data_IF_158314176685
#
_entry.id   IF_158314176685
#
_cell.length_a   1.000
_cell.length_b   1.000
_cell.length_c   1.000
_cell.angle_alpha   90.00
_cell.angle_beta   90.00
_cell.angle_gamma   90.00
#
_symmetry.space_group_name_H-M   'P 1'
#
loop_
_entity.id
_entity.type
_entity.pdbx_description
1 polymer ?
#
# COMPACT_ATOMS: atom_id res chain seq x y z
N UNK A 1 -17.32 4.39 -0.76
CA UNK A 1 -17.97 3.80 -0.93
C UNK A 1 -17.83 2.18 -1.06
N UNK A 2 -16.26 1.84 -1.93
CA UNK A 2 -15.97 0.60 -2.12
C UNK A 2 -15.53 -0.08 -0.63
N UNK A 3 -14.73 0.55 -0.11
CA UNK A 3 -14.43 0.72 1.29
C UNK A 3 -15.03 -0.03 2.07
N UNK A 4 -16.17 0.56 1.92
CA UNK A 4 -17.40 0.24 3.14
C UNK A 4 -18.49 -0.88 2.47
N UNK A 5 -18.07 -1.04 0.85
CA UNK A 5 -19.35 -1.97 0.78
C UNK A 5 -18.63 -3.21 0.55
N UNK A 6 -16.68 -3.52 0.67
CA UNK A 6 -16.03 -4.79 0.77
C UNK A 6 -15.70 -5.02 2.35
N UNK A 7 -15.88 -4.07 3.19
CA UNK A 7 -15.97 -4.50 4.42
C UNK A 7 -16.85 -4.60 5.14
N UNK A 8 -18.05 -4.31 4.14
CA UNK A 8 -19.80 -5.27 5.05
C UNK A 8 -19.88 -6.41 4.22
N UNK A 9 -18.90 -6.44 2.85
CA UNK A 9 -19.39 -8.30 2.15
C UNK A 9 -18.38 -9.05 3.28
N UNK A 10 -17.33 -8.59 3.68
CA UNK A 10 -16.11 -9.69 5.15
C UNK A 10 -16.84 -9.65 6.17
N UNK A 11 -18.16 -9.04 6.49
CA UNK A 11 -19.18 -9.87 7.80
C UNK A 11 -20.06 -10.91 7.13
N UNK A 12 -19.71 -12.19 7.95
CA UNK A 12 -20.34 -13.37 7.36
C UNK A 12 -21.65 -13.31 7.41
N UNK A 13 -22.49 -12.46 8.21
CA UNK A 13 -23.58 -12.27 8.25
C UNK A 13 -24.55 -11.04 7.39
N UNK A 14 -23.39 -10.91 6.33
CA UNK A 14 -24.15 -9.86 5.40
C UNK A 14 -24.45 -10.83 3.94
N UNK A 15 -25.45 -10.99 3.71
CA UNK A 15 -25.55 -11.45 2.41
C UNK A 15 -25.13 -11.01 0.94
N UNK A 16 -25.74 -9.54 1.10
CA UNK A 16 -25.33 -8.66 -0.43
C UNK A 16 -25.35 -6.96 0.90
N UNK A 17 -24.56 -6.18 -0.43
CA UNK A 17 -24.70 -4.61 -0.28
C UNK A 17 -25.03 -4.01 -1.36
N UNK A 18 -26.09 -3.05 -1.31
CA UNK A 18 -26.42 -2.27 -2.42
C UNK A 18 -25.84 -0.98 -2.86
N UNK A 19 -25.94 -0.38 -3.25
CA UNK A 19 -25.85 1.53 -3.37
C UNK A 19 -26.81 1.91 -2.99
N UNK A 20 -26.87 2.77 -2.39
CA UNK A 20 -28.08 3.61 -2.42
C UNK A 20 -28.28 4.81 -2.98
N UNK A 21 -27.39 5.60 -3.58
CA UNK A 21 -27.63 6.55 -4.10
C UNK A 21 -27.29 6.49 -5.47
N UNK A 22 -27.78 7.44 -6.77
CA UNK A 22 -28.06 6.73 -8.02
C UNK A 22 -26.73 6.60 -8.71
N UNK A 23 -25.44 7.37 -8.43
CA UNK A 23 -24.43 6.72 -9.41
C UNK A 23 -23.40 7.32 -8.31
N UNK A 24 -22.09 6.19 -8.12
CA UNK A 24 -21.16 6.56 -7.97
C UNK A 24 -20.42 7.35 -8.58
N UNK A 25 -18.40 7.59 -7.98
CA UNK A 25 -17.80 8.85 -9.32
C UNK A 25 -17.04 6.99 -9.91
N UNK A 26 -17.00 7.55 -11.12
CA UNK A 26 -15.99 6.46 -11.71
C UNK A 26 -14.72 6.10 -11.13
N UNK A 27 -13.88 6.92 -10.46
CA UNK A 27 -13.07 6.59 -9.22
C UNK A 27 -13.60 4.95 -8.91
N UNK A 28 -14.46 5.45 -8.23
CA UNK A 28 -15.15 4.31 -7.28
C UNK A 28 -15.80 3.08 -8.08
N UNK A 29 -15.97 3.35 -9.12
CA UNK A 29 -16.14 2.23 -10.12
C UNK A 29 -15.21 1.88 -10.68
N UNK A 30 -13.71 2.59 -10.85
CA UNK A 30 -12.72 1.78 -10.98
C UNK A 30 -12.26 0.89 -9.90
N UNK A 31 -12.16 1.14 -8.82
CA UNK A 31 -11.66 0.61 -7.53
C UNK A 31 -12.38 -1.07 -7.72
N UNK A 32 -14.08 -1.04 -7.85
CA UNK A 32 -14.90 -2.32 -7.82
C UNK A 32 -14.55 -2.69 -9.28
N UNK A 33 -14.26 -2.10 -10.04
CA UNK A 33 -13.95 -2.68 -11.45
C UNK A 33 -12.51 -3.62 -11.32
N UNK A 34 -12.00 -2.46 -10.55
CA UNK A 34 -10.17 -3.33 -10.51
C UNK A 34 -10.02 -4.37 -9.33
N UNK A 35 -11.16 -4.47 -8.06
CA UNK A 35 -11.23 -5.16 -7.57
C UNK A 35 -11.75 -6.77 -7.78
N UNK A 36 -12.83 -6.24 -9.08
CA UNK A 36 -13.03 -7.34 -9.22
C UNK A 36 -12.92 -8.38 -10.12
N UNK A 37 -12.28 -7.63 -11.04
CA UNK A 37 -11.33 -8.67 -12.33
C UNK A 37 -10.16 -9.26 -11.81
N UNK A 38 -9.19 -8.13 -10.56
CA UNK A 38 -7.90 -9.00 -10.02
C UNK A 38 -8.13 -9.56 -8.95
N UNK A 39 -8.49 -9.06 -8.20
CA UNK A 39 -8.63 -9.47 -6.64
C UNK A 39 -7.65 -8.37 -5.89
N UNK A 40 -7.33 -7.49 -6.51
CA UNK A 40 -6.82 -6.69 -5.72
C UNK A 40 -7.09 -5.46 -5.62
N UNK A 41 -6.70 -5.00 -4.87
CA UNK A 41 -7.20 -3.67 -3.73
C UNK A 41 -6.14 -2.01 -4.72
N UNK A 42 -6.83 -1.21 -5.59
CA UNK A 42 -6.36 -0.07 -5.75
C UNK A 42 -6.45 1.28 -5.04
N UNK A 43 -5.43 1.75 -4.89
CA UNK A 43 -5.18 2.77 -3.98
C UNK A 43 -4.21 3.87 -4.56
N UNK A 44 -4.72 4.92 -4.70
CA UNK A 44 -3.95 6.22 -5.25
C UNK A 44 -2.65 6.77 -3.90
N UNK A 45 -1.62 7.21 -4.70
CA UNK A 45 -0.71 7.97 -3.78
C UNK A 45 -0.68 9.18 -3.79
N UNK A 46 -0.28 10.47 -3.03
CA UNK A 46 0.09 12.10 -3.09
C UNK A 46 1.26 11.49 -4.25
N UNK A 47 1.51 12.72 -5.04
CA UNK A 47 2.56 12.95 -5.79
C UNK A 47 3.69 13.45 -4.72
N UNK A 48 4.64 12.90 -4.88
CA UNK A 48 6.46 12.96 -4.26
C UNK A 48 7.17 13.33 -5.21
N UNK A 49 8.16 13.82 -4.97
CA UNK A 49 9.79 14.07 -5.96
C UNK A 49 10.53 13.15 -5.42
N UNK A 50 10.18 12.11 -4.51
CA UNK A 50 10.96 11.29 -4.02
C UNK A 50 11.93 10.52 -5.08
N UNK A 51 12.98 10.18 -5.14
CA UNK A 51 13.67 9.53 -6.17
C UNK A 51 13.20 7.88 -6.45
N UNK A 52 12.51 7.42 -5.60
CA UNK A 52 11.97 5.97 -4.82
C UNK A 52 10.36 6.20 -5.31
N UNK A 53 9.96 6.99 -5.67
CA UNK A 53 8.24 7.02 -6.17
C UNK A 53 7.97 5.94 -7.33
N UNK A 54 8.82 6.00 -8.47
CA UNK A 54 9.06 4.99 -9.53
C UNK A 54 9.10 3.37 -8.72
N UNK A 55 9.88 3.19 -7.58
CA UNK A 55 10.08 2.04 -7.11
C UNK A 55 8.74 1.47 -6.29
N UNK A 56 7.85 2.59 -5.71
CA UNK A 56 6.82 2.08 -4.64
C UNK A 56 5.33 1.66 -5.85
N UNK A 57 5.45 2.29 -7.00
CA UNK A 57 4.46 2.15 -7.83
C UNK A 57 4.20 0.72 -7.90
N UNK A 58 3.11 0.44 -8.30
CA UNK A 58 2.59 -1.13 -9.14
C UNK A 58 2.13 -1.74 -7.87
N UNK A 59 2.11 -3.26 -8.12
CA UNK A 59 1.45 -4.36 -7.43
C UNK A 59 2.07 -5.13 -6.54
N UNK A 60 1.96 -5.15 -5.03
CA UNK A 60 2.26 -5.35 -4.06
C UNK A 60 1.55 -6.88 -2.93
N UNK A 61 1.85 -7.72 -2.77
CA UNK A 61 1.15 -8.57 -2.02
C UNK A 61 2.07 -8.55 -0.57
N UNK A 62 0.69 -8.51 0.40
CA UNK A 62 0.61 -7.90 1.72
C UNK A 62 1.30 -9.30 2.35
N UNK A 63 2.14 -9.82 3.25
CA UNK A 63 3.10 -11.15 3.62
C UNK A 63 2.22 -11.95 4.15
N UNK A 64 1.88 -12.98 4.32
CA UNK A 64 1.35 -13.92 5.28
C UNK A 64 1.63 -13.77 6.40
N UNK A 65 2.42 -13.70 7.15
CA UNK A 65 2.78 -13.01 8.32
C UNK A 65 2.35 -11.37 8.51
N UNK A 66 0.94 -11.02 8.52
CA UNK A 66 0.70 -9.49 8.03
C UNK A 66 1.08 -9.39 9.85
N UNK A 67 1.85 -8.05 9.61
CA UNK A 67 2.19 -7.02 11.12
C UNK A 67 0.74 -6.15 11.14
N UNK A 68 0.67 -5.72 12.48
CA UNK A 68 -0.24 -5.16 13.10
C UNK A 68 0.15 -3.68 12.81
N UNK A 69 1.05 -3.00 12.53
CA UNK A 69 1.36 -1.66 12.42
C UNK A 69 1.60 -1.02 10.84
N UNK A 70 1.47 -2.16 10.10
CA UNK A 70 2.09 -1.59 8.35
C UNK A 70 2.06 -3.03 7.45
N UNK A 71 1.50 -2.63 6.41
CA UNK A 71 1.35 -3.34 5.28
C UNK A 71 2.99 -3.71 4.77
N UNK A 72 3.10 -5.06 4.91
CA UNK A 72 4.56 -5.27 3.90
C UNK A 72 4.49 -5.66 2.75
N UNK A 73 5.34 -5.40 1.54
CA UNK A 73 5.77 -6.21 0.32
C UNK A 73 6.20 -6.89 0.04
N UNK A 74 5.75 -8.54 0.35
CA UNK A 74 6.62 -9.33 0.08
C UNK A 74 7.73 -9.66 -0.92
N UNK A 75 7.69 -9.18 -2.06
CA UNK A 75 8.67 -9.34 -3.38
C UNK A 75 9.15 -8.33 -3.61
N UNK A 76 9.22 -7.24 -2.52
CA UNK A 76 9.99 -5.72 -2.55
C UNK A 76 11.33 -6.17 -2.15
N UNK A 77 11.66 -7.47 -2.18
CA UNK A 77 13.24 -8.03 -1.92
C UNK A 77 13.56 -8.93 -3.04
N UNK A 78 13.06 -9.22 -4.07
CA UNK A 78 13.55 -10.17 -4.86
C UNK A 78 13.69 -9.71 -6.37
N UNK A 79 14.21 -10.21 -7.38
CA UNK A 79 15.08 -9.59 -8.62
C UNK A 79 14.03 -9.58 -9.85
N UNK A 80 12.62 -9.66 -9.30
CA UNK A 80 11.49 -9.42 -9.96
C UNK A 80 11.12 -8.01 -10.22
N UNK A 81 11.07 -7.04 -9.23
CA UNK A 81 10.85 -5.95 -8.72
C UNK A 81 12.69 -4.74 -9.44
N UNK A 82 13.17 -5.54 -8.71
CA UNK A 82 14.52 -5.23 -9.40
C UNK A 82 15.12 -5.59 -10.69
N UNK A 83 15.11 -4.65 -11.69
CA UNK A 83 16.12 -5.23 -12.78
C UNK A 83 17.65 -5.74 -12.58
N UNK A 84 18.02 -7.03 -12.74
CA UNK A 84 19.25 -7.59 -11.98
C UNK A 84 20.31 -6.26 -12.54
N UNK A 85 20.49 -5.41 -12.82
CA UNK A 85 21.35 -4.35 -12.95
C UNK A 85 21.37 -3.65 -11.99
N UNK A 86 20.30 -3.32 -11.21
CA UNK A 86 20.12 -2.42 -10.55
C UNK A 86 19.58 -2.88 -8.85
N UNK A 87 20.49 -3.29 -8.30
CA UNK A 87 20.63 -3.68 -6.92
C UNK A 87 21.21 -1.95 -6.17
N UNK A 88 20.89 -1.14 -6.64
CA UNK A 88 21.53 0.10 -6.24
C UNK A 88 21.04 0.59 -4.60
N UNK A 89 22.29 0.54 -3.50
CA UNK A 89 21.84 0.89 -1.99
C UNK A 89 20.67 1.95 -2.65
N UNK A 90 19.73 1.58 -1.73
CA UNK A 90 18.66 2.44 -1.27
C UNK A 90 19.57 3.43 -0.06
N UNK A 91 19.93 4.70 -0.92
CA UNK A 91 20.33 6.12 -0.10
C UNK A 91 19.08 6.72 0.70
N UNK A 92 19.63 7.12 1.84
CA UNK A 92 18.76 7.79 2.67
C UNK A 92 18.12 8.95 2.19
N UNK A 93 16.90 9.12 2.45
CA UNK A 93 16.34 9.96 1.62
C UNK A 93 15.92 11.08 2.92
N UNK A 94 14.25 11.87 3.21
CA UNK A 94 13.57 12.01 3.65
C UNK A 94 13.13 10.62 4.59
N UNK A 95 13.39 10.89 6.23
CA UNK A 95 13.32 9.78 7.48
C UNK A 95 12.20 10.62 8.66
N UNK A 96 11.24 11.33 7.91
CA UNK A 96 9.85 11.86 8.91
C UNK A 96 9.14 11.25 9.79
N UNK A 97 7.93 11.42 10.40
CA UNK A 97 7.28 11.00 10.94
C UNK A 97 6.23 10.21 9.95
N UNK A 98 5.83 8.41 10.52
CA UNK A 98 4.95 8.47 9.53
C UNK A 98 3.62 8.13 9.81
N UNK A 99 2.89 8.86 9.73
CA UNK A 99 1.77 8.78 10.33
C UNK A 99 0.85 7.75 9.29
N UNK A 100 -0.51 7.43 9.19
CA UNK A 100 -1.11 6.26 8.51
C UNK A 100 -0.95 6.23 7.21
N UNK A 101 -1.22 5.43 6.40
CA UNK A 101 -0.94 5.76 5.06
C UNK A 101 0.56 5.99 4.42
N UNK A 102 1.24 6.16 5.43
CA UNK A 102 2.72 6.38 4.78
C UNK A 102 3.47 5.31 3.76
N UNK A 103 3.58 5.61 2.93
CA UNK A 103 4.56 4.60 2.11
C UNK A 103 5.72 4.64 2.16
N UNK A 104 6.26 3.82 2.23
CA UNK A 104 8.03 3.80 2.95
C UNK A 104 8.68 2.87 2.50
N UNK A 105 10.23 2.89 2.33
CA UNK A 105 11.26 2.04 1.59
C UNK A 105 12.24 1.99 2.77
N UNK A 106 13.20 0.90 2.79
CA UNK A 106 13.97 0.91 3.81
C UNK A 106 14.94 1.67 3.36
N UNK A 107 16.08 1.83 3.73
CA UNK A 107 17.20 2.41 3.36
C UNK A 107 18.38 1.58 4.05
N UNK A 108 19.37 2.11 2.94
CA UNK A 108 20.94 1.38 3.32
C UNK A 108 21.19 0.71 4.69
N UNK A 109 20.91 2.03 5.69
CA UNK A 109 21.15 2.06 7.48
C UNK A 109 20.15 0.97 8.05
N UNK A 110 19.39 0.11 7.07
CA UNK A 110 18.25 -0.85 7.74
C UNK A 110 19.18 -2.07 7.44
N UNK A 111 20.32 -2.43 6.45
CA UNK A 111 21.35 -3.76 6.20
C UNK A 111 20.00 -4.33 5.54
N UNK A 112 20.71 -5.65 5.96
CA UNK A 112 19.34 -6.86 5.33
C UNK A 112 17.69 -6.66 4.94
N UNK A 113 17.51 -5.67 5.75
CA UNK A 113 15.63 -5.21 5.22
C UNK A 113 16.11 -4.27 4.32
N UNK A 114 17.36 -3.46 3.94
CA UNK A 114 17.28 -2.75 2.61
C UNK A 114 15.96 -2.64 1.35
N UNK A 115 15.29 -2.08 0.99
CA UNK A 115 14.34 -1.86 0.31
C UNK A 115 12.77 -2.60 0.33
N UNK A 116 12.78 -3.21 1.84
CA UNK A 116 11.38 -3.44 2.06
C UNK A 116 10.72 -2.45 2.04
N UNK A 117 9.49 -2.47 0.93
CA UNK A 117 8.59 -1.36 1.24
C UNK A 117 7.31 -1.75 1.75
N UNK A 118 6.52 -0.46 2.61
CA UNK A 118 5.81 -1.14 3.73
C UNK A 118 5.01 0.61 3.24
N UNK A 119 3.51 0.30 3.77
CA UNK A 119 2.81 1.32 4.12
C UNK A 119 1.96 1.23 6.01
N UNK A 120 1.84 1.88 5.82
CA UNK A 120 1.76 2.49 7.86
C UNK A 120 0.69 1.94 7.49
N UNK A 121 -0.66 1.15 8.60
CA UNK A 121 -1.85 1.13 9.28
C UNK A 121 -1.95 2.04 10.63
N UNK A 122 -0.55 2.58 11.19
CA UNK A 122 -0.98 3.49 12.56
C UNK A 122 -0.01 4.63 12.09
N UNK A 123 0.14 5.48 13.26
CA UNK A 123 0.70 6.40 13.19
C UNK A 123 2.34 5.83 13.78
N UNK A 124 3.26 5.94 12.98
CA UNK A 124 4.47 5.75 13.67
C UNK A 124 5.87 6.80 13.56
N UNK A 125 6.80 6.66 14.74
CA UNK A 125 7.80 7.81 14.89
C UNK A 125 8.28 7.86 13.85
N UNK A 126 9.16 9.08 13.55
CA UNK A 126 10.45 8.80 12.48
C UNK A 126 11.50 7.48 12.58
N UNK A 127 12.32 7.36 11.43
CA UNK A 127 13.16 6.15 12.01
C UNK A 127 14.29 6.90 10.55
N UNK A 128 15.75 6.72 11.18
CA UNK A 128 16.25 6.93 10.54
C UNK A 128 17.02 6.11 9.17
N UNK A 129 16.52 4.89 9.35
CA UNK A 129 16.90 3.77 8.32
C UNK A 129 15.76 3.48 7.39
N UNK A 130 14.44 4.72 7.43
CA UNK A 130 13.35 4.33 6.89
C UNK A 130 12.87 5.58 6.17
N UNK A 131 12.71 5.15 4.61
CA UNK A 131 12.41 6.30 3.48
C UNK A 131 10.96 6.75 3.64
N UNK A 132 10.60 7.98 4.08
CA UNK A 132 9.38 8.02 3.75
C UNK A 132 9.53 9.10 1.91
N UNK A 133 8.43 7.85 1.77
CA UNK A 133 8.31 8.08 0.29
C UNK A 133 7.10 9.10 -0.37
N UNK A 134 6.18 8.65 0.03
CA UNK A 134 4.52 9.43 0.09
C UNK A 134 3.79 8.68 0.77
N UNK A 135 1.90 9.16 0.63
CA UNK A 135 1.36 8.97 1.54
C UNK A 135 0.00 8.89 1.07
N UNK A 136 -0.77 7.57 1.36
CA UNK A 136 -1.79 6.73 0.61
C UNK A 136 -2.83 8.39 0.60
N UNK A 137 -3.64 8.99 0.01
CA UNK A 137 -4.54 10.06 0.17
C UNK A 137 -5.81 9.41 0.68
N UNK A 138 -5.95 10.88 1.30
CA UNK A 138 -7.00 10.19 2.69
C UNK A 138 -8.38 9.55 2.43
N UNK A 139 -8.82 9.62 0.83
CA UNK A 139 -10.28 9.13 0.69
C UNK A 139 -10.10 7.38 0.38
N UNK A 140 -8.55 7.34 0.09
CA UNK A 140 -8.36 5.50 0.62
C UNK A 140 -7.99 4.96 1.57
N UNK A 141 -7.71 5.41 2.27
CA UNK A 141 -6.77 5.28 3.56
C UNK A 141 -7.42 4.05 4.78
N UNK A 142 -9.21 4.23 4.26
CA UNK A 142 -9.88 3.49 4.63
C UNK A 142 -10.11 2.21 4.45
N UNK A 143 -9.45 1.87 2.94
CA UNK A 143 -8.99 0.36 2.36
C UNK A 143 -7.56 0.14 2.91
N UNK A 144 -7.04 0.27 3.98
CA UNK A 144 -5.83 -0.32 4.36
C UNK A 144 -6.14 -1.61 5.58
N UNK A 145 -7.09 -0.92 5.98
CA UNK A 145 -7.10 -2.13 7.36
C UNK A 145 -8.09 -3.54 6.70
N UNK A 146 -8.94 -3.12 5.09
CA UNK A 146 -9.00 -4.66 4.72
C UNK A 146 -8.26 -5.12 4.15
N UNK A 147 -7.05 -4.85 3.60
CA UNK A 147 -5.98 -5.56 3.03
C UNK A 147 -5.04 -6.66 4.35
N UNK A 148 -5.33 -7.34 4.11
CA UNK A 148 -5.22 -8.93 4.94
C UNK A 148 -3.69 -9.40 4.52
N UNK A 149 -3.61 -10.78 5.03
CA UNK A 149 -2.04 -11.36 4.93
C UNK A 149 -2.76 -12.14 3.36
N UNK A 150 -1.57 -11.91 2.19
CA UNK A 150 -1.89 -12.80 1.41
C UNK A 150 -2.79 -11.81 0.20
N UNK A 151 -2.98 -10.55 0.62
CA UNK A 151 -4.01 -9.54 -0.63
C UNK A 151 -3.10 -9.15 -0.94
N UNK A 152 -3.57 -8.56 -2.53
CA UNK A 152 -2.60 -7.55 -3.20
C UNK A 152 -3.24 -6.58 -3.40
N UNK A 153 -2.22 -5.23 -3.28
CA UNK A 153 -2.59 -4.26 -3.67
C UNK A 153 -1.85 -3.64 -4.66
N UNK A 154 -2.38 -2.17 -5.29
CA UNK A 154 -1.90 -1.97 -6.34
C UNK A 154 -1.62 -0.24 -6.10
N UNK A 155 -0.43 0.25 -5.94
CA UNK A 155 -0.38 1.90 -6.11
C UNK A 155 0.04 2.50 -6.99
N UNK A 156 -1.13 3.44 -7.33
CA UNK A 156 -0.96 4.48 -8.59
C UNK A 156 -0.61 6.03 -7.95
#
# INVERSE_FOLDING_TARGET
PFAAAVGLMADPYVDAVYIGDPTISERTMAQFGYYHQTNQFLLEVAPSKSRYLKRILGTHTNRLDAASDVLRSELSRTSEMFRKDEIATIESEQTEARPVGTVTIDNEKYGRYMGEIQVTLVDLPKDEKVNTITRIIEKDQTILPLIKAGNQFTLV
#
